data_IF_956750047850
#
_entry.id   IF_956750047850
#
_cell.length_a   1.000
_cell.length_b   1.000
_cell.length_c   1.000
_cell.angle_alpha   90.00
_cell.angle_beta   90.00
_cell.angle_gamma   90.00
#
_symmetry.space_group_name_H-M   'P 1'
#
loop_
_entity.id
_entity.type
_entity.pdbx_description
1 polymer ?
#
# COMPACT_ATOMS: atom_id res chain seq x y z
N UNK A 1 3.75 2.15 1.21
CA UNK A 1 2.99 0.79 1.53
C UNK A 1 3.14 0.95 2.79
N UNK A 2 1.63 0.81 3.67
CA UNK A 2 1.77 0.73 5.16
C UNK A 2 1.23 -1.10 5.13
N UNK A 3 1.51 -2.01 5.51
CA UNK A 3 1.02 -3.31 5.23
C UNK A 3 1.76 -4.74 6.22
N UNK A 4 1.16 -5.67 6.29
CA UNK A 4 1.75 -6.61 7.12
C UNK A 4 1.81 -8.21 6.32
N UNK A 5 2.90 -9.16 6.59
CA UNK A 5 3.46 -10.04 6.14
C UNK A 5 2.13 -11.16 6.29
N UNK A 6 1.73 -11.37 7.07
CA UNK A 6 0.47 -12.43 7.01
C UNK A 6 -0.51 -12.11 5.84
N UNK A 7 -0.78 -10.60 5.64
CA UNK A 7 -1.94 -10.43 4.87
C UNK A 7 -1.70 -10.11 3.56
N UNK A 8 -2.58 -11.30 2.68
CA UNK A 8 -2.69 -11.79 1.19
C UNK A 8 -2.54 -11.01 0.50
N UNK A 9 -3.67 -9.50 0.50
CA UNK A 9 -3.73 -8.20 -0.49
C UNK A 9 -2.26 -7.34 -0.07
N UNK A 10 -1.89 -7.15 0.86
CA UNK A 10 -0.62 -6.38 1.01
C UNK A 10 0.51 -7.44 -0.02
N UNK A 11 0.87 -8.75 0.43
CA UNK A 11 1.82 -9.45 -0.57
C UNK A 11 1.20 -9.10 -2.07
N UNK A 12 0.11 -9.13 -2.46
CA UNK A 12 -0.63 -8.87 -3.73
C UNK A 12 0.12 -7.62 -4.12
N UNK A 13 -0.41 -7.07 -3.73
CA UNK A 13 -0.05 -5.22 -3.87
C UNK A 13 1.44 -4.81 -4.05
N UNK A 14 2.10 -5.98 -2.77
CA UNK A 14 3.76 -5.72 -2.98
C UNK A 14 4.19 -5.80 -4.22
N UNK A 15 3.69 -7.48 -4.35
CA UNK A 15 3.98 -7.80 -5.66
C UNK A 15 3.85 -7.23 -7.38
N UNK A 16 2.96 -6.85 -7.31
CA UNK A 16 2.72 -6.19 -8.49
C UNK A 16 3.28 -4.59 -8.52
N UNK A 17 3.80 -4.34 -7.15
CA UNK A 17 4.64 -3.04 -7.51
C UNK A 17 6.17 -2.73 -7.94
N UNK A 18 6.76 -4.76 -7.32
CA UNK A 18 7.32 -5.38 -7.66
C UNK A 18 7.63 -5.79 -8.94
N UNK A 19 6.69 -6.09 -9.94
CA UNK A 19 6.40 -6.55 -10.98
C UNK A 19 7.13 -5.43 -11.88
N UNK A 20 5.85 -4.15 -11.68
CA UNK A 20 6.02 -3.08 -12.31
C UNK A 20 7.10 -2.11 -12.28
N UNK A 21 7.96 -2.48 -11.41
CA UNK A 21 9.32 -1.62 -11.32
C UNK A 21 8.69 -0.30 -10.68
N UNK A 22 8.02 -0.73 -9.67
CA UNK A 22 7.60 1.08 -9.12
C UNK A 22 7.99 0.95 -7.31
N UNK A 23 9.50 1.49 -7.62
CA UNK A 23 9.74 2.17 -5.91
C UNK A 23 8.78 2.47 -4.96
N UNK A 24 9.19 1.90 -3.89
CA UNK A 24 7.72 1.63 -2.77
C UNK A 24 8.71 1.61 -1.29
N UNK A 25 8.05 2.24 -0.31
CA UNK A 25 8.47 2.01 0.93
C UNK A 25 8.01 1.25 1.74
N UNK A 26 8.39 0.34 2.11
CA UNK A 26 7.37 -0.90 2.66
C UNK A 26 7.66 -0.45 4.33
N UNK A 27 6.26 0.02 5.09
CA UNK A 27 6.41 0.33 6.32
C UNK A 27 5.19 -0.82 7.13
N UNK A 28 6.18 -1.62 8.12
CA UNK A 28 4.84 -2.74 8.71
C UNK A 28 4.22 -2.39 9.96
N UNK A 29 3.01 -2.33 9.67
CA UNK A 29 2.25 -2.12 10.72
C UNK A 29 1.58 -3.11 12.21
N UNK A 30 2.11 -4.25 11.80
CA UNK A 30 2.16 -5.60 12.74
C UNK A 30 2.39 -5.25 13.59
N UNK A 31 4.02 -4.54 13.76
CA UNK A 31 5.43 -4.56 15.02
C UNK A 31 5.46 -3.52 15.41
N UNK A 32 4.41 -2.14 14.66
CA UNK A 32 5.01 -0.64 14.83
C UNK A 32 3.78 -0.07 14.79
N UNK A 33 3.14 0.28 16.56
CA UNK A 33 1.84 0.50 16.87
C UNK A 33 1.89 1.73 16.01
N UNK A 34 2.92 3.24 15.80
CA UNK A 34 3.12 4.01 15.50
C UNK A 34 2.17 4.77 14.52
N UNK A 35 2.96 3.15 12.84
CA UNK A 35 2.92 2.99 12.05
C UNK A 35 1.44 2.38 11.50
N UNK A 36 0.71 1.82 12.47
CA UNK A 36 -0.44 1.50 12.50
C UNK A 36 -1.77 2.69 12.69
N UNK A 37 -1.12 3.34 13.40
CA UNK A 37 -1.69 4.66 13.90
C UNK A 37 -1.99 5.40 12.79
N UNK A 38 -0.91 5.66 12.05
CA UNK A 38 -0.86 6.86 10.90
C UNK A 38 -1.22 6.30 10.04
N UNK A 39 -1.45 5.09 9.58
CA UNK A 39 -2.36 4.36 8.48
C UNK A 39 -3.71 4.56 8.91
N UNK A 40 -3.95 4.22 10.04
CA UNK A 40 -5.20 4.52 9.82
C UNK A 40 -5.77 5.94 10.16
N UNK A 41 -4.85 7.11 10.20
CA UNK A 41 -5.50 8.39 10.35
C UNK A 41 -5.23 8.73 9.24
N UNK A 42 -4.53 8.59 8.19
CA UNK A 42 -4.51 8.21 6.51
C UNK A 42 -5.29 8.29 6.03
N UNK A 43 -6.18 6.94 6.02
CA UNK A 43 -6.97 6.23 5.49
C UNK A 43 -8.22 6.45 5.75
N UNK A 44 -8.27 6.22 7.12
CA UNK A 44 -9.48 6.24 8.12
C UNK A 44 -9.95 5.30 8.38
N UNK A 45 -9.47 3.70 8.31
CA UNK A 45 -9.91 2.84 8.11
C UNK A 45 -8.68 1.91 8.77
N UNK A 46 -8.72 0.68 9.57
CA UNK A 46 -8.01 -0.33 10.01
C UNK A 46 -7.79 -0.75 8.69
N UNK A 47 -8.08 -0.77 7.45
CA UNK A 47 -8.25 -1.65 6.68
C UNK A 47 -6.54 -1.80 5.99
N UNK A 48 -5.86 -2.94 5.49
CA UNK A 48 -4.56 -2.70 5.01
C UNK A 48 -4.77 -3.74 4.00
N UNK A 49 -3.81 -3.15 2.51
CA UNK A 49 -2.39 -2.10 2.72
C UNK A 49 -3.43 -0.65 2.31
N UNK A 50 -2.29 0.18 3.14
CA UNK A 50 -2.74 1.29 2.59
C UNK A 50 -1.76 1.97 1.73
N UNK A 51 -1.97 2.50 0.67
CA UNK A 51 -0.96 3.10 -0.15
C UNK A 51 -1.14 4.55 -0.45
N UNK A 52 0.11 5.28 0.04
CA UNK A 52 0.18 6.78 -0.19
C UNK A 52 1.13 6.62 -1.29
N UNK A 53 0.25 7.63 -2.54
CA UNK A 53 0.75 8.02 -3.81
C UNK A 53 1.73 9.32 -4.05
N UNK A 54 2.50 9.22 -4.20
CA UNK A 54 3.62 10.75 -4.79
C UNK A 54 2.25 11.91 -4.55
N UNK A 55 1.39 11.91 -5.17
CA UNK A 55 0.44 13.06 -5.62
C UNK A 55 -0.52 12.99 -4.61
N UNK A 56 -0.42 12.68 -3.62
CA UNK A 56 -1.26 12.54 -2.09
C UNK A 56 -2.52 11.85 -2.25
N UNK A 57 -2.61 10.82 -3.02
CA UNK A 57 -3.75 10.12 -3.41
C UNK A 57 -3.63 8.65 -2.26
N UNK A 58 -4.48 8.11 -1.90
CA UNK A 58 -4.22 7.26 -1.19
C UNK A 58 -5.90 6.34 -1.46
N UNK A 59 -4.50 5.14 -1.68
CA UNK A 59 -5.68 3.25 -1.93
C UNK A 59 -5.64 2.83 -1.16
N UNK A 60 -6.46 1.87 -0.58
CA UNK A 60 -7.19 1.19 0.74
C UNK A 60 -7.54 0.09 -0.27
N UNK A 61 -7.21 -1.24 0.25
CA UNK A 61 -7.08 -2.30 -0.19
C UNK A 61 -7.09 -2.86 -1.81
N UNK A 62 -6.11 -1.83 -2.26
CA UNK A 62 -6.43 -1.75 -3.91
C UNK A 62 -6.29 -3.04 -4.58
N UNK A 63 -7.01 -3.62 -5.60
CA UNK A 63 -6.78 -4.26 -6.79
C UNK A 63 -5.92 -4.16 -7.88
N UNK A 64 -5.53 -4.90 -8.42
CA UNK A 64 -4.27 -4.74 -9.91
C UNK A 64 -4.84 -4.07 -10.50
N UNK A 65 -6.14 -3.75 -10.88
CA UNK A 65 -6.99 -2.73 -11.84
C UNK A 65 -6.77 -1.45 -11.38
N UNK A 66 -7.15 -1.39 -9.97
CA UNK A 66 -6.87 -0.07 -9.09
C UNK A 66 -5.36 0.70 -9.35
N UNK A 67 -4.61 -0.44 -9.22
CA UNK A 67 -2.95 0.08 -9.34
C UNK A 67 -2.77 0.41 -10.51
N UNK A 68 -3.07 0.08 -11.28
CA UNK A 68 -2.65 0.39 -12.57
C UNK A 68 -3.53 1.39 -13.00
N UNK A 69 -4.51 1.61 -12.86
CA UNK A 69 -5.05 2.94 -12.98
C UNK A 69 -4.78 4.15 -12.46
N UNK A 70 -3.91 3.65 -11.31
CA UNK A 70 -3.40 5.12 -10.19
C UNK A 70 -1.89 5.03 -10.40
N UNK A 71 -1.27 4.44 -10.75
CA UNK A 71 0.29 4.24 -10.78
C UNK A 71 0.26 3.52 -11.97
N UNK A 72 1.28 4.28 -12.86
CA UNK A 72 1.59 4.30 -14.13
C UNK A 72 3.11 3.65 -14.09
N UNK A 73 3.21 2.48 -14.53
CA UNK A 73 5.16 2.46 -14.26
C UNK A 73 6.12 3.79 -15.60
N UNK A 74 6.90 3.60 -15.12
CA UNK A 74 7.83 4.42 -15.81
C UNK A 74 8.42 2.99 -17.12
N UNK A 75 7.59 3.46 -18.29
CA UNK A 75 8.09 2.24 -19.12
C UNK A 75 8.83 2.72 -20.44
#
# INVERSE_FOLDING_TARGET
MYGAEWCGDCRRAKSWLTRNNVPFTYIDVENDDEARDKAIEISGRKNIPVLVLPNGDVLVEPNDTQLSAAIRPAG
#
